data_IF_240390858839
#
_entry.id   IF_240390858839
#
_cell.length_a   1.000
_cell.length_b   1.000
_cell.length_c   1.000
_cell.angle_alpha   90.00
_cell.angle_beta   90.00
_cell.angle_gamma   90.00
#
_symmetry.space_group_name_H-M   'P 1'
#
loop_
_entity.id
_entity.type
_entity.pdbx_description
1 polymer ?
#
# COMPACT_ATOMS: atom_id res chain seq x y z
N UNK A 1 2.67 37.12 -20.35
CA UNK A 1 1.48 37.34 -19.77
C UNK A 1 0.31 37.08 -20.38
N UNK A 2 0.72 36.46 -21.39
CA UNK A 2 -0.68 36.55 -23.11
C UNK A 2 -0.76 34.85 -23.04
N UNK A 3 0.09 34.63 -22.71
CA UNK A 3 -0.21 32.69 -23.25
C UNK A 3 -1.17 31.91 -22.25
N UNK A 4 -2.07 32.34 -21.78
CA UNK A 4 -3.25 31.45 -21.07
C UNK A 4 -4.39 31.69 -21.39
N UNK A 5 -5.10 30.38 -21.57
CA UNK A 5 -6.69 30.26 -21.92
C UNK A 5 -7.71 31.61 -20.99
N UNK A 6 -8.78 31.32 -21.61
CA UNK A 6 -10.15 32.51 -21.46
C UNK A 6 -10.15 32.01 -20.14
N UNK A 7 -10.26 30.54 -19.96
CA UNK A 7 -10.89 29.67 -18.50
C UNK A 7 -9.68 30.16 -17.91
N UNK A 8 -8.46 30.45 -17.90
CA UNK A 8 -7.24 31.05 -16.69
C UNK A 8 -7.12 32.07 -16.76
N UNK A 9 -7.96 32.78 -17.06
CA UNK A 9 -8.04 34.41 -16.79
C UNK A 9 -6.97 35.14 -18.25
N UNK A 10 -6.72 34.63 -18.99
CA UNK A 10 -6.03 35.28 -20.05
C UNK A 10 -7.38 35.21 -21.49
N UNK A 11 -6.39 35.75 -22.91
CA UNK A 11 -7.08 35.84 -23.72
C UNK A 11 -6.95 34.68 -24.96
N UNK A 12 -6.61 33.71 -24.74
CA UNK A 12 -6.40 32.39 -25.48
C UNK A 12 -7.56 31.40 -25.75
N UNK A 13 -8.30 32.04 -27.12
CA UNK A 13 -9.41 30.99 -27.10
C UNK A 13 -9.22 29.86 -27.75
N UNK A 14 -9.68 28.78 -27.58
CA UNK A 14 -9.14 27.28 -27.91
C UNK A 14 -8.97 26.15 -26.53
N UNK A 15 -8.85 25.10 -27.43
CA UNK A 15 -8.47 23.77 -26.69
C UNK A 15 -6.84 23.99 -26.09
N UNK A 16 -6.38 24.57 -25.12
CA UNK A 16 -4.91 24.46 -24.25
C UNK A 16 -4.80 23.45 -23.09
N UNK A 17 -3.80 23.55 -22.90
CA UNK A 17 -3.35 22.81 -21.45
C UNK A 17 -4.12 23.07 -20.28
N UNK A 18 -4.25 24.20 -20.17
CA UNK A 18 -4.63 24.97 -18.67
C UNK A 18 -5.83 24.94 -19.03
N UNK A 19 -7.09 25.26 -20.25
CA UNK A 19 -8.77 24.51 -20.52
C UNK A 19 -8.43 23.34 -20.13
N UNK A 20 -7.71 22.28 -20.32
CA UNK A 20 -7.96 20.86 -19.84
C UNK A 20 -7.91 20.80 -18.60
N UNK A 21 -6.48 21.03 -18.08
CA UNK A 21 -6.75 21.01 -16.39
C UNK A 21 -7.74 21.43 -15.56
N UNK A 22 -8.56 22.81 -16.16
CA UNK A 22 -9.30 23.38 -15.55
C UNK A 22 -10.33 22.67 -15.22
N UNK A 23 -11.23 22.00 -16.76
CA UNK A 23 -12.14 21.64 -17.34
C UNK A 23 -12.24 19.94 -16.23
N UNK A 24 -11.45 19.14 -16.07
CA UNK A 24 -10.99 17.82 -15.58
C UNK A 24 -11.45 17.95 -14.19
N UNK A 25 -10.57 19.12 -13.27
CA UNK A 25 -10.78 19.52 -12.10
C UNK A 25 -11.95 19.57 -11.95
N UNK A 26 -12.97 20.50 -12.60
CA UNK A 26 -14.21 21.21 -11.88
C UNK A 26 -14.98 19.78 -12.92
N UNK A 27 -15.41 19.05 -13.61
CA UNK A 27 -15.59 17.83 -13.36
C UNK A 27 -15.53 16.56 -12.36
N UNK A 28 -13.78 16.94 -12.20
CA UNK A 28 -14.05 15.61 -10.91
C UNK A 28 -15.11 16.31 -9.84
N UNK A 29 -15.26 17.43 -9.32
CA UNK A 29 -15.47 18.35 -8.48
C UNK A 29 -17.31 17.77 -8.38
N UNK A 30 -17.66 17.96 -9.93
CA UNK A 30 -19.33 18.04 -9.95
C UNK A 30 -19.94 16.76 -9.36
N UNK A 31 -19.34 15.58 -9.19
CA UNK A 31 -19.76 14.58 -8.47
C UNK A 31 -20.21 14.60 -6.98
N UNK A 32 -19.41 15.55 -6.35
CA UNK A 32 -19.37 15.85 -5.25
C UNK A 32 -19.15 15.21 -3.95
N UNK A 33 -19.43 15.25 -2.49
CA UNK A 33 -19.84 13.50 -1.48
C UNK A 33 -20.44 12.76 -2.33
N UNK A 34 -19.99 11.53 -2.95
CA UNK A 34 -20.19 10.32 -3.04
C UNK A 34 -20.71 9.90 -1.86
N UNK A 35 -19.86 9.30 -0.93
CA UNK A 35 -21.11 9.06 0.61
C UNK A 35 -22.21 9.45 0.89
N UNK A 36 -22.95 10.62 0.19
CA UNK A 36 -24.37 10.75 0.21
C UNK A 36 -25.09 10.29 -0.12
N UNK A 37 -24.60 8.96 -1.52
CA UNK A 37 -25.48 8.40 -2.20
C UNK A 37 -26.14 7.02 -1.24
N UNK A 38 -27.77 7.32 -0.92
CA UNK A 38 -28.12 6.35 -0.24
C UNK A 38 -28.46 4.96 -0.18
N UNK A 39 -27.98 4.14 -2.11
CA UNK A 39 -28.28 2.90 -2.14
C UNK A 39 -26.43 2.55 -2.48
N UNK A 40 -26.49 1.41 -1.06
CA UNK A 40 -25.04 0.42 -1.26
C UNK A 40 -24.08 0.42 -2.72
N UNK A 41 -25.70 -0.27 -3.09
CA UNK A 41 -25.15 -1.03 -4.19
C UNK A 41 -24.58 -0.01 -5.52
N UNK A 42 -24.97 1.38 -5.31
CA UNK A 42 -24.92 2.43 -6.38
C UNK A 42 -23.38 3.05 -5.83
N UNK A 43 -23.77 3.17 -4.44
CA UNK A 43 -21.94 3.58 -3.79
C UNK A 43 -20.70 2.84 -4.08
N UNK A 44 -21.07 1.36 -3.85
CA UNK A 44 -20.11 0.46 -4.18
C UNK A 44 -19.36 0.74 -5.75
N UNK A 45 -20.46 0.77 -7.04
CA UNK A 45 -20.31 1.19 -8.23
C UNK A 45 -19.25 2.56 -8.08
N UNK A 46 -19.82 3.44 -8.00
CA UNK A 46 -19.93 4.59 -8.02
C UNK A 46 -17.83 4.60 -7.13
N UNK A 47 -17.73 4.04 -6.08
CA UNK A 47 -16.04 3.98 -5.84
C UNK A 47 -15.70 3.50 -6.56
N UNK A 48 -15.92 2.12 -7.25
CA UNK A 48 -15.57 1.17 -8.11
C UNK A 48 -15.21 2.38 -9.39
N UNK A 49 -15.65 3.48 -10.06
CA UNK A 49 -15.60 3.65 -11.04
C UNK A 49 -14.56 4.53 -10.99
N UNK A 50 -14.19 5.46 -9.44
CA UNK A 50 -13.40 6.35 -8.92
C UNK A 50 -11.74 5.45 -9.38
N UNK A 51 -11.75 3.88 -9.14
CA UNK A 51 -10.75 3.54 -8.73
C UNK A 51 -10.14 3.56 -10.47
N UNK A 52 -11.07 3.23 -12.14
CA UNK A 52 -11.23 3.58 -12.62
C UNK A 52 -10.53 5.16 -13.41
N UNK A 53 -11.40 5.79 -13.33
CA UNK A 53 -11.12 6.97 -13.61
C UNK A 53 -9.55 7.89 -12.89
N UNK A 54 -9.14 7.19 -11.47
CA UNK A 54 -7.64 7.21 -10.70
C UNK A 54 -6.77 7.05 -11.45
N UNK A 55 -6.83 5.48 -12.12
CA UNK A 55 -6.21 5.26 -13.34
C UNK A 55 -5.76 5.19 -14.43
N UNK A 56 -6.46 6.11 -14.93
CA UNK A 56 -6.62 7.38 -15.72
C UNK A 56 -5.82 8.40 -15.87
N UNK A 57 -5.94 9.25 -14.97
CA UNK A 57 -5.54 10.04 -14.21
C UNK A 57 -3.77 9.88 -14.48
N UNK A 58 -3.37 8.88 -13.72
CA UNK A 58 -2.08 8.10 -13.48
C UNK A 58 -1.75 8.17 -15.05
N UNK A 59 -2.34 7.25 -15.15
CA UNK A 59 -1.59 7.23 -16.88
C UNK A 59 -1.22 8.30 -17.57
N UNK A 60 -2.61 9.17 -17.37
CA UNK A 60 -1.79 10.99 -18.33
C UNK A 60 -0.85 11.44 -17.72
N UNK A 61 -0.84 11.66 -16.14
CA UNK A 61 0.36 11.96 -15.11
C UNK A 61 1.65 11.44 -15.93
N UNK A 62 1.62 9.89 -16.28
CA UNK A 62 2.91 9.47 -16.18
C UNK A 62 3.44 9.06 -17.71
N UNK A 63 2.60 10.12 -18.64
CA UNK A 63 2.92 10.30 -20.28
C UNK A 63 2.94 11.60 -20.31
N UNK A 64 2.78 12.55 -19.53
CA UNK A 64 3.37 14.44 -19.46
C UNK A 64 4.79 14.34 -19.58
N UNK A 65 5.86 13.55 -19.60
CA UNK A 65 7.03 13.75 -18.92
C UNK A 65 7.68 12.95 -20.50
N UNK A 66 6.68 11.79 -21.15
CA UNK A 66 7.89 11.19 -22.15
C UNK A 66 8.08 12.10 -23.04
N UNK A 67 9.64 11.98 -23.57
CA UNK A 67 9.89 12.85 -24.70
C UNK A 67 9.37 12.07 -26.07
N UNK A 68 9.04 13.13 -27.14
CA UNK A 68 8.78 12.98 -28.44
C UNK A 68 10.08 12.26 -29.00
N UNK A 69 11.16 12.45 -29.42
CA UNK A 69 12.04 12.65 -29.88
C UNK A 69 12.99 11.04 -29.47
N UNK A 70 13.02 10.82 -27.47
CA UNK A 70 13.94 10.11 -27.33
C UNK A 70 15.26 10.36 -27.35
N UNK A 71 15.68 11.36 -27.53
CA UNK A 71 16.90 12.35 -27.03
C UNK A 71 17.00 13.48 -26.14
N UNK A 72 15.77 13.56 -25.63
CA UNK A 72 15.91 14.90 -24.67
C UNK A 72 14.97 14.66 -22.97
N UNK A 73 15.65 14.80 -22.09
CA UNK A 73 14.44 14.74 -21.57
C UNK A 73 13.46 16.37 -20.96
N UNK A 74 12.32 16.29 -21.08
CA UNK A 74 11.66 17.08 -21.24
C UNK A 74 11.44 17.94 -20.17
N UNK A 75 10.84 19.17 -19.60
CA UNK A 75 11.01 20.13 -18.80
C UNK A 75 9.93 19.40 -18.30
N UNK A 76 9.71 19.41 -16.16
CA UNK A 76 8.90 18.78 -15.61
C UNK A 76 7.49 20.27 -16.08
N UNK A 77 6.80 18.98 -16.02
CA UNK A 77 5.06 19.39 -16.68
C UNK A 77 4.29 20.40 -14.96
N UNK A 78 3.90 21.46 -15.55
CA UNK A 78 3.14 22.07 -14.43
C UNK A 78 1.90 21.81 -14.56
N UNK A 79 1.16 21.19 -15.29
CA UNK A 79 -0.32 21.02 -15.05
C UNK A 79 -0.74 18.89 -14.78
N UNK A 80 -0.51 18.84 -13.55
CA UNK A 80 -0.33 17.46 -13.28
C UNK A 80 -2.03 17.35 -12.99
N UNK A 81 -2.20 16.00 -13.11
CA UNK A 81 -3.66 15.22 -12.73
C UNK A 81 -3.25 15.21 -10.92
N UNK A 82 -4.30 15.68 -10.14
CA UNK A 82 -4.17 15.56 -8.80
C UNK A 82 -4.78 14.20 -8.24
N UNK A 83 -3.36 13.18 -8.04
CA UNK A 83 -4.03 11.99 -7.91
C UNK A 83 -4.45 11.78 -6.73
N UNK A 84 -4.81 12.58 -5.56
CA UNK A 84 -5.43 12.70 -4.17
C UNK A 84 -6.35 13.74 -3.96
N UNK A 85 -7.24 13.71 -5.04
CA UNK A 85 -8.67 14.13 -5.22
C UNK A 85 -9.24 13.80 -4.68
N UNK A 86 -9.88 12.62 -4.48
CA UNK A 86 -10.64 11.55 -4.23
C UNK A 86 -10.13 11.20 -2.67
N UNK A 87 -9.27 11.53 -1.36
CA UNK A 87 -8.59 10.82 -0.39
C UNK A 87 -9.86 11.38 0.45
N UNK A 88 -10.60 12.96 0.83
CA UNK A 88 -11.54 12.74 1.76
C UNK A 88 -12.42 11.77 1.16
N UNK A 89 -13.35 11.68 0.21
CA UNK A 89 -14.05 11.02 -0.14
C UNK A 89 -13.62 9.59 0.37
N UNK A 90 -13.03 9.31 -0.03
CA UNK A 90 -12.36 8.02 0.15
C UNK A 90 -12.08 7.33 1.74
N UNK A 91 -11.46 8.70 2.32
CA UNK A 91 -11.35 8.46 3.89
C UNK A 91 -12.76 8.51 4.78
N UNK A 92 -13.60 9.12 4.45
CA UNK A 92 -14.90 9.03 4.54
C UNK A 92 -15.57 7.78 4.34
N UNK A 93 -15.75 7.16 2.97
CA UNK A 93 -16.18 5.83 2.37
C UNK A 93 -15.80 4.80 3.51
N UNK A 94 -14.83 4.46 4.26
CA UNK A 94 -14.33 3.55 5.08
C UNK A 94 -15.08 3.47 6.25
N UNK A 95 -15.28 4.82 6.62
CA UNK A 95 -15.96 4.80 7.99
C UNK A 95 -18.20 4.61 7.92
N UNK A 96 -18.03 4.54 6.65
CA UNK A 96 -19.52 4.13 6.60
C UNK A 96 -20.30 3.37 7.43
N UNK A 97 -21.45 2.71 7.40
CA UNK A 97 -22.27 1.56 7.56
C UNK A 97 -21.77 0.11 7.18
N UNK A 98 -21.84 -1.13 7.67
CA UNK A 98 -21.60 -2.30 7.07
C UNK A 98 -22.36 -2.65 6.31
N UNK A 99 -23.92 -2.10 5.96
CA UNK A 99 -24.94 -1.99 4.60
C UNK A 99 -23.61 -1.52 3.33
N UNK A 100 -22.71 -0.66 4.04
CA UNK A 100 -21.62 -0.04 2.32
C UNK A 100 -19.95 -0.97 2.44
N UNK A 101 -20.34 -1.98 2.95
CA UNK A 101 -19.16 -2.95 2.92
C UNK A 101 -18.26 -3.10 1.87
N UNK A 102 -19.09 -3.37 0.05
CA UNK A 102 -18.47 -3.34 -0.92
C UNK A 102 -18.05 -2.16 -1.35
N UNK A 103 -18.42 -0.61 -0.95
CA UNK A 103 -17.93 0.69 -1.23
C UNK A 103 -16.50 0.93 -0.29
N UNK A 104 -16.72 0.11 0.87
CA UNK A 104 -15.66 0.43 2.23
C UNK A 104 -14.43 -0.36 1.16
N UNK A 105 -14.58 -1.62 0.62
CA UNK A 105 -13.35 -2.66 0.47
C UNK A 105 -12.89 -1.64 -1.11
N UNK A 106 -13.93 -0.87 -1.92
CA UNK A 106 -13.44 -0.51 -3.09
C UNK A 106 -12.30 0.97 -2.32
N UNK A 107 -12.88 1.58 -1.89
CA UNK A 107 -12.01 2.55 -1.03
C UNK A 107 -10.87 2.11 -0.85
N UNK A 108 -10.66 1.04 0.43
CA UNK A 108 -9.36 0.47 0.99
C UNK A 108 -8.71 -0.17 -0.52
N UNK A 109 -9.05 -0.78 -1.49
CA UNK A 109 -8.31 -0.77 -2.82
C UNK A 109 -7.64 0.21 -3.42
N UNK A 110 -8.46 1.81 -3.58
CA UNK A 110 -7.91 2.62 -4.46
C UNK A 110 -7.01 3.31 -3.51
N UNK A 111 -7.36 3.71 -1.61
CA UNK A 111 -6.70 4.03 -0.94
C UNK A 111 -5.03 3.36 -0.56
N UNK A 112 -4.75 2.20 -1.06
CA UNK A 112 -3.90 1.61 -1.00
C UNK A 112 -3.00 1.70 -2.35
N UNK A 113 -3.14 1.79 -3.63
CA UNK A 113 -2.82 2.31 -4.58
C UNK A 113 -2.51 3.93 -4.89
N UNK A 114 -3.65 4.70 -4.15
CA UNK A 114 -2.30 5.81 -3.97
C UNK A 114 -1.41 5.59 -3.73
N UNK A 115 -1.25 5.41 -2.22
CA UNK A 115 -0.09 5.61 -0.98
C UNK A 115 1.12 4.59 -1.54
N UNK A 116 0.80 3.86 -2.52
CA UNK A 116 2.16 3.06 -2.91
C UNK A 116 2.54 3.17 -4.40
N UNK A 117 2.10 4.78 -4.57
CA UNK A 117 2.95 5.51 -5.93
C UNK A 117 3.94 6.17 -5.01
N UNK A 118 5.28 6.54 -5.83
CA UNK A 118 5.69 7.78 -6.10
C UNK A 118 4.70 8.90 -5.63
N UNK A 119 5.35 9.72 -4.03
CA UNK A 119 4.73 11.26 -4.43
C UNK A 119 5.20 12.24 -4.91
N UNK A 120 4.95 12.81 -6.23
CA UNK A 120 5.54 14.19 -6.43
C UNK A 120 5.99 15.22 -5.59
N UNK A 121 4.65 15.41 -4.62
CA UNK A 121 4.29 16.02 -3.58
C UNK A 121 4.11 15.39 -2.20
N UNK A 122 5.19 15.74 -0.87
CA UNK A 122 4.72 14.92 0.10
C UNK A 122 3.42 15.51 0.51
N UNK A 123 2.59 14.02 0.99
CA UNK A 123 1.35 14.48 1.49
C UNK A 123 1.45 15.25 2.80
N UNK A 124 0.67 16.11 3.18
CA UNK A 124 0.45 17.02 4.29
C UNK A 124 0.41 15.99 5.88
N UNK A 125 1.25 16.84 6.49
CA UNK A 125 0.82 16.08 8.16
C UNK A 125 -0.75 15.44 8.30
N UNK A 126 -1.43 16.21 8.17
CA UNK A 126 -3.21 15.91 8.69
C UNK A 126 -3.62 15.06 7.68
N UNK A 127 -3.20 14.42 6.56
CA UNK A 127 -3.51 13.57 4.51
C UNK A 127 -3.01 12.16 5.85
N UNK A 128 -1.67 12.48 6.34
CA UNK A 128 -1.12 11.34 6.91
C UNK A 128 -1.50 9.98 7.96
N UNK A 129 -1.83 11.21 9.12
CA UNK A 129 -2.41 11.12 10.49
C UNK A 129 -3.87 10.26 9.57
N UNK A 130 -5.11 10.68 9.26
CA UNK A 130 -5.93 10.39 8.41
C UNK A 130 -5.97 9.32 8.01
N UNK A 131 -4.78 8.98 6.80
CA UNK A 131 -4.63 8.17 6.08
C UNK A 131 -3.78 6.52 7.28
N UNK A 132 -2.91 6.62 7.91
CA UNK A 132 -2.29 6.18 9.00
C UNK A 132 -3.68 5.42 9.95
N UNK A 133 -4.35 6.27 10.61
CA UNK A 133 -5.56 5.80 11.08
C UNK A 133 -6.54 5.03 10.38
N UNK A 134 -6.68 5.22 9.11
CA UNK A 134 -7.36 4.04 7.88
C UNK A 134 -7.23 3.01 8.24
N UNK A 135 -6.03 3.19 7.49
CA UNK A 135 -4.97 1.54 7.10
C UNK A 135 -4.97 0.92 9.01
N UNK A 136 -4.47 1.44 9.98
CA UNK A 136 -4.65 0.77 11.23
C UNK A 136 -5.92 0.10 11.07
N UNK A 137 -7.03 0.56 11.34
CA UNK A 137 -8.66 0.39 11.06
C UNK A 137 -8.73 -1.10 10.18
N UNK A 138 -8.13 -0.74 9.12
CA UNK A 138 -8.29 -1.68 8.37
C UNK A 138 -7.45 -2.91 8.15
N UNK A 139 -6.55 -2.87 8.99
CA UNK A 139 -5.51 -4.35 9.03
C UNK A 139 -6.00 -4.36 10.33
N UNK A 140 -6.50 -4.08 11.18
CA UNK A 140 -7.01 -4.78 12.47
C UNK A 140 -8.67 -5.12 12.25
N UNK A 141 -9.27 -5.48 10.57
CA UNK A 141 -10.66 -5.11 10.73
C UNK A 141 -10.80 -6.44 11.09
N UNK A 142 -11.96 -7.10 11.85
CA UNK A 142 -12.35 -8.50 11.63
C UNK A 142 -13.00 -9.11 10.62
N UNK A 143 -13.27 -8.39 9.73
CA UNK A 143 -13.86 -8.89 8.09
C UNK A 143 -12.62 -9.16 7.12
N UNK A 144 -12.60 -10.28 7.38
CA UNK A 144 -11.47 -11.06 6.16
C UNK A 144 -11.03 -10.09 4.62
N UNK A 145 -12.42 -9.89 4.20
CA UNK A 145 -12.41 -9.26 2.77
C UNK A 145 -11.47 -7.64 3.18
N UNK A 146 -12.26 -7.44 3.66
CA UNK A 146 -11.09 -6.13 3.86
C UNK A 146 -9.74 -6.22 4.16
N UNK A 147 -9.50 -7.13 5.41
CA UNK A 147 -8.14 -7.08 4.92
C UNK A 147 -7.01 -7.84 4.00
N UNK A 148 -7.56 -8.77 3.48
CA UNK A 148 -6.97 -9.36 2.32
C UNK A 148 -7.01 -8.55 1.07
N UNK A 149 -8.15 -7.33 0.99
CA UNK A 149 -7.78 -5.99 0.03
C UNK A 149 -7.10 -5.46 0.14
N UNK A 150 -6.67 -5.06 1.32
CA UNK A 150 -5.65 -4.21 2.02
C UNK A 150 -3.79 -5.00 1.43
N UNK A 151 -4.05 -5.97 1.93
CA UNK A 151 -3.18 -7.13 1.92
C UNK A 151 -2.37 -7.47 0.31
N UNK A 152 -3.49 -7.40 -0.41
CA UNK A 152 -3.62 -7.64 -2.53
C UNK A 152 -2.97 -6.15 -2.89
N UNK A 153 -3.79 -5.53 -2.19
CA UNK A 153 -3.27 -3.68 -2.96
C UNK A 153 -2.22 -3.05 -2.51
N UNK A 154 -1.92 -3.18 -1.01
CA UNK A 154 -1.28 -2.36 -0.48
C UNK A 154 0.33 -3.16 -0.97
N UNK A 155 0.84 -2.31 -1.76
CA UNK A 155 2.45 -2.73 -2.03
C UNK A 155 3.45 -2.32 -1.33
N UNK A 156 4.70 -3.38 -0.96
CA UNK A 156 5.75 -3.35 -0.18
C UNK A 156 6.09 -1.98 -0.58
N UNK A 157 6.82 -1.27 -2.06
CA UNK A 157 6.61 -0.29 -2.09
C UNK A 157 6.47 0.87 -1.41
N UNK A 158 5.18 0.67 -0.20
CA UNK A 158 4.49 1.48 0.52
C UNK A 158 6.05 2.32 1.49
N UNK A 159 6.72 0.70 1.78
CA UNK A 159 7.75 0.87 2.95
C UNK A 159 8.87 1.68 2.36
N UNK A 160 8.99 1.46 1.23
CA UNK A 160 10.81 2.30 0.08
C UNK A 160 10.00 3.01 0.49
N UNK A 161 8.66 4.05 0.14
CA UNK A 161 8.58 5.67 -0.01
C UNK A 161 9.13 6.40 1.37
N UNK A 162 9.41 5.56 2.34
CA UNK A 162 9.90 6.60 3.53
C UNK A 162 8.81 7.42 3.99
N UNK A 163 7.55 7.74 3.91
CA UNK A 163 6.46 8.30 4.30
C UNK A 163 6.52 8.96 5.37
N UNK A 164 6.68 10.03 6.31
CA UNK A 164 6.60 9.92 7.42
C UNK A 164 5.53 9.23 8.57
N UNK A 165 6.63 8.48 9.24
CA UNK A 165 5.35 7.53 10.06
C UNK A 165 4.85 6.51 9.69
N UNK A 166 5.36 5.97 8.74
CA UNK A 166 5.34 4.70 8.04
C UNK A 166 5.70 3.55 8.72
N UNK A 167 6.48 3.54 10.12
CA UNK A 167 7.15 2.74 10.88
C UNK A 167 5.74 2.39 11.52
N UNK A 168 5.03 3.06 11.49
CA UNK A 168 3.76 2.61 12.76
C UNK A 168 2.59 1.64 12.11
N UNK A 169 2.62 1.44 10.87
CA UNK A 169 1.95 0.31 10.28
C UNK A 169 2.73 -1.15 9.86
N UNK A 170 4.00 -1.10 10.75
CA UNK A 170 4.83 -2.41 10.45
C UNK A 170 4.34 -3.63 11.28
N UNK A 171 4.12 -3.14 12.63
CA UNK A 171 2.88 -4.17 13.69
C UNK A 171 1.93 -4.65 12.79
N UNK A 172 1.04 -3.55 12.10
CA UNK A 172 -0.14 -4.23 11.62
C UNK A 172 -0.07 -4.69 10.33
N UNK A 173 0.88 -4.77 9.76
CA UNK A 173 1.04 -5.70 8.57
C UNK A 173 1.53 -6.71 9.05
N UNK A 174 2.64 -7.13 9.52
CA UNK A 174 2.82 -8.09 10.30
C UNK A 174 1.30 -8.96 10.69
N UNK A 175 0.61 -8.25 11.44
CA UNK A 175 -0.45 -8.99 12.21
C UNK A 175 -1.33 -9.47 10.89
N UNK A 176 -1.73 -8.85 9.97
CA UNK A 176 -2.28 -8.82 9.22
C UNK A 176 -1.97 -9.82 7.98
N UNK A 177 -0.81 -9.82 7.29
CA UNK A 177 -0.27 -10.79 6.28
C UNK A 177 -0.08 -12.65 7.56
N UNK A 178 0.16 -12.21 8.96
CA UNK A 178 -0.29 -13.52 9.33
C UNK A 178 -1.15 -14.12 9.30
N UNK A 179 -2.35 -13.48 9.72
CA UNK A 179 -3.98 -13.86 9.44
C UNK A 179 -4.18 -13.86 8.40
N UNK A 180 -3.79 -13.12 7.36
CA UNK A 180 -3.92 -13.85 5.57
C UNK A 180 -3.65 -15.36 5.59
N UNK A 181 -1.71 -15.71 6.22
CA UNK A 181 -1.61 -16.59 5.64
C UNK A 181 -2.04 -17.92 6.78
N UNK A 182 -2.51 -17.64 7.57
CA UNK A 182 -3.31 -18.97 8.65
C UNK A 182 -4.69 -19.14 8.47
N UNK A 183 -5.34 -18.38 7.40
CA UNK A 183 -6.93 -18.60 6.86
C UNK A 183 -6.61 -19.82 6.17
N UNK A 184 -8.07 -20.71 5.97
CA UNK A 184 -8.51 -21.50 5.52
C UNK A 184 -8.88 -21.05 3.36
N UNK A 185 -9.18 -19.66 3.61
CA UNK A 185 -9.43 -18.95 2.13
C UNK A 185 -8.52 -19.62 1.38
N UNK A 186 -9.34 -20.17 -0.02
CA UNK A 186 -8.22 -20.83 -1.03
C UNK A 186 -7.80 -19.44 -1.92
N UNK A 187 -8.41 -17.78 -1.97
CA UNK A 187 -8.44 -16.65 -2.76
C UNK A 187 -7.60 -15.67 -1.44
N UNK A 188 -7.16 -16.15 -0.70
CA UNK A 188 -6.40 -15.43 0.53
C UNK A 188 -5.04 -14.68 -0.45
N UNK A 189 -4.89 -13.94 -0.29
CA UNK A 189 -3.69 -13.17 -0.98
C UNK A 189 -2.27 -13.19 -0.52
N UNK A 190 -1.56 -14.88 -0.61
CA UNK A 190 -0.67 -15.40 0.19
C UNK A 190 0.65 -15.31 -0.37
N UNK A 191 0.34 -14.54 -1.25
CA UNK A 191 1.89 -14.32 -2.40
C UNK A 191 2.34 -12.76 -1.64
N UNK A 192 1.36 -11.93 -1.90
CA UNK A 192 1.67 -10.72 -1.23
C UNK A 192 1.78 -10.37 0.20
N UNK A 193 0.72 -11.57 1.14
CA UNK A 193 1.30 -11.21 2.58
C UNK A 193 2.96 -11.76 2.54
N UNK A 194 3.47 -12.73 2.12
CA UNK A 194 4.85 -13.43 1.88
C UNK A 194 5.78 -12.13 1.43
N UNK A 195 5.25 -11.37 0.30
CA UNK A 195 6.20 -10.12 0.09
C UNK A 195 6.05 -9.27 0.62
N UNK A 196 4.81 -8.66 1.50
CA UNK A 196 5.03 -7.84 2.35
C UNK A 196 6.19 -8.28 3.71
N UNK A 197 5.57 -9.39 4.27
CA UNK A 197 6.55 -10.14 5.30
C UNK A 197 8.18 -10.35 5.15
N UNK A 198 8.80 -10.14 3.73
CA UNK A 198 9.59 -10.24 2.76
C UNK A 198 10.36 -9.03 2.92
N UNK A 199 9.37 -7.88 2.83
CA UNK A 199 10.41 -6.47 2.90
C UNK A 199 10.36 -5.76 3.74
N UNK A 200 9.83 -6.67 5.24
CA UNK A 200 10.37 -6.07 6.39
C UNK A 200 11.40 -6.48 7.09
N UNK A 201 12.11 -8.02 6.72
CA UNK A 201 12.54 -8.65 6.79
C UNK A 201 14.35 -7.80 7.34
N UNK A 202 14.91 -6.70 6.90
CA UNK A 202 16.06 -6.22 7.52
C UNK A 202 15.66 -4.87 8.33
N UNK A 203 14.70 -4.69 8.46
CA UNK A 203 13.93 -3.24 8.76
C UNK A 203 14.32 -3.26 10.45
N UNK A 204 14.14 -4.19 11.35
CA UNK A 204 14.80 -4.54 12.48
C UNK A 204 16.29 -4.16 12.99
N UNK A 205 17.17 -4.57 11.82
CA UNK A 205 18.47 -3.88 11.63
C UNK A 205 19.00 -2.85 11.67
N UNK A 206 18.14 -2.03 10.35
CA UNK A 206 18.29 -1.10 9.77
C UNK A 206 17.22 -0.16 10.80
N UNK A 207 16.66 -0.27 11.39
CA UNK A 207 16.21 0.77 12.59
C UNK A 207 16.00 0.26 13.57
N UNK A 208 16.96 0.61 14.36
CA UNK A 208 17.33 0.75 16.07
C UNK A 208 15.97 0.72 16.94
N UNK A 209 15.39 1.90 16.48
CA UNK A 209 14.01 2.04 17.35
C UNK A 209 12.56 2.49 16.62
N UNK A 210 12.24 1.65 16.46
CA UNK A 210 11.29 1.30 15.61
C UNK A 210 9.88 2.10 16.47
N UNK A 211 8.77 2.69 15.94
CA UNK A 211 7.87 3.42 16.58
C UNK A 211 6.67 2.12 16.00
N UNK A 212 6.09 1.80 16.44
CA UNK A 212 5.05 1.06 16.64
C UNK A 212 3.13 1.27 16.93
N UNK A 213 2.23 1.08 16.18
CA UNK A 213 0.87 1.31 16.57
C UNK A 213 0.66 -0.08 18.20
N UNK A 214 -0.22 0.07 18.85
CA UNK A 214 -0.71 -0.78 19.62
C UNK A 214 -1.84 -1.19 19.44
N UNK A 215 -2.79 -2.67 19.65
CA UNK A 215 -4.16 -2.51 19.58
C UNK A 215 -4.78 -1.41 20.19
N UNK A 216 -5.81 -0.81 19.36
CA UNK A 216 -6.92 0.31 20.49
C UNK A 216 -7.70 -0.21 21.47
N UNK A 217 -7.58 -1.76 21.98
CA UNK A 217 -7.76 -2.23 23.30
C UNK A 217 -7.03 -2.31 24.36
N UNK A 218 -5.58 -1.96 23.84
CA UNK A 218 -4.69 -1.85 25.51
C UNK A 218 -3.65 -0.42 24.39
N UNK A 219 -3.74 0.21 25.18
CA UNK A 219 -3.13 1.99 24.67
C UNK A 219 -2.07 1.88 25.57
N UNK A 220 -0.71 1.05 25.40
CA UNK A 220 0.60 0.72 25.45
C UNK A 220 1.63 0.87 24.31
N UNK A 221 1.98 1.80 24.06
CA UNK A 221 3.19 1.83 22.92
C UNK A 221 4.69 0.91 23.50
N UNK A 222 4.18 -0.38 23.34
CA UNK A 222 5.18 -1.56 23.65
C UNK A 222 5.06 -2.54 22.30
N UNK A 223 6.13 -2.51 21.83
CA UNK A 223 7.37 -3.79 21.49
C UNK A 223 8.91 -3.25 20.95
N UNK A 224 9.68 -4.00 21.59
CA UNK A 224 11.39 -3.36 20.78
C UNK A 224 11.24 -4.32 19.30
N UNK A 225 12.07 -3.70 18.93
CA UNK A 225 12.83 -4.12 17.32
C UNK A 225 13.15 -5.82 17.53
N UNK A 226 13.48 -6.17 18.51
CA UNK A 226 13.82 -7.89 19.09
C UNK A 226 12.17 -8.26 18.70
N UNK A 227 11.30 -7.98 19.27
CA UNK A 227 10.13 -8.58 19.53
C UNK A 227 9.57 -8.93 17.56
N UNK A 228 10.10 -7.85 17.06
CA UNK A 228 9.42 -7.74 15.52
C UNK A 228 10.15 -8.86 14.65
N UNK A 229 11.61 -8.41 14.65
CA UNK A 229 12.62 -9.75 14.10
C UNK A 229 11.91 -10.72 14.60
N UNK A 230 12.14 -11.33 15.84
CA UNK A 230 11.42 -12.62 16.32
C UNK A 230 10.53 -13.72 15.38
N UNK A 231 9.33 -12.32 15.61
CA UNK A 231 7.88 -12.92 14.82
C UNK A 231 8.04 -13.20 13.31
N UNK A 232 8.67 -11.90 12.68
CA UNK A 232 8.98 -12.54 11.33
C UNK A 232 9.33 -13.69 10.86
N UNK A 233 10.93 -13.69 11.51
CA UNK A 233 11.33 -15.24 11.40
C UNK A 233 10.64 -16.15 11.32
N UNK A 234 9.39 -16.43 12.65
CA UNK A 234 9.11 -17.72 13.46
C UNK A 234 8.05 -18.02 11.94
N UNK A 235 7.30 -16.80 11.47
CA UNK A 235 6.31 -16.36 10.49
C UNK A 235 6.59 -16.95 9.34
N UNK A 236 7.72 -17.11 8.68
CA UNK A 236 8.60 -17.24 7.49
C UNK A 236 9.32 -18.60 7.89
N UNK A 237 9.64 -18.98 8.53
CA UNK A 237 9.85 -20.50 9.52
C UNK A 237 9.24 -21.30 8.94
N UNK A 238 7.50 -20.99 9.85
CA UNK A 238 6.40 -21.78 9.31
C UNK A 238 6.34 -21.90 8.02
N UNK A 239 5.62 -21.06 7.07
CA UNK A 239 5.77 -20.81 5.98
C UNK A 239 6.37 -21.33 4.70
N UNK A 240 7.85 -21.15 5.04
CA UNK A 240 8.75 -22.48 4.42
C UNK A 240 8.36 -23.79 4.67
N UNK A 241 7.60 -24.10 5.15
CA UNK A 241 7.55 -25.70 5.28
C UNK A 241 6.17 -26.23 4.92
N UNK A 242 4.94 -24.89 5.74
CA UNK A 242 3.75 -25.76 6.09
C UNK A 242 2.43 -24.86 5.26
N UNK A 243 3.35 -24.16 4.29
CA UNK A 243 2.25 -22.86 3.37
C UNK A 243 1.71 -24.36 2.34
N UNK A 244 0.52 -24.02 1.78
CA UNK A 244 -0.44 -25.11 1.03
C UNK A 244 0.11 -24.44 -0.36
N UNK A 245 -0.15 -23.03 -0.66
CA UNK A 245 0.58 -22.21 -1.78
C UNK A 245 2.16 -22.47 -2.12
N UNK A 246 2.68 -23.21 -3.80
CA UNK A 246 3.46 -23.80 -3.59
C UNK A 246 4.97 -22.04 -4.23
N UNK A 247 4.04 -21.55 -4.70
CA UNK A 247 4.44 -19.78 -4.96
C UNK A 247 4.40 -19.25 -3.77
N UNK A 248 3.46 -19.36 -2.79
CA UNK A 248 4.13 -18.55 -1.42
C UNK A 248 4.78 -19.27 -0.62
N UNK A 249 5.11 -20.41 -0.89
CA UNK A 249 6.37 -21.14 -0.17
C UNK A 249 7.53 -20.88 -0.60
N UNK A 250 7.70 -20.68 -1.32
CA UNK A 250 9.24 -20.64 -2.46
C UNK A 250 9.43 -19.62 -2.09
N UNK A 251 8.57 -17.96 -1.95
CA UNK A 251 8.75 -17.10 -1.51
C UNK A 251 9.15 -16.78 -0.16
N UNK A 252 8.58 -17.32 0.74
CA UNK A 252 8.54 -17.56 1.93
C UNK A 252 10.42 -18.20 2.00
N UNK A 253 10.98 -19.00 1.35
CA UNK A 253 11.92 -19.52 1.39
C UNK A 253 13.08 -18.30 1.11
N UNK A 254 12.45 -17.78 -0.71
CA UNK A 254 13.70 -16.76 -1.16
C UNK A 254 13.62 -15.75 0.55
N UNK A 255 12.93 -15.28 1.27
CA UNK A 255 13.15 -14.33 2.03
C UNK A 255 13.80 -14.57 3.27
N UNK A 256 13.58 -15.69 4.01
CA UNK A 256 14.71 -16.98 4.82
C UNK A 256 16.22 -16.41 3.85
N UNK A 257 15.97 -16.46 3.03
CA UNK A 257 17.91 -16.59 2.08
C UNK A 257 18.23 -15.34 2.27
N UNK A 258 17.44 -14.40 2.10
CA UNK A 258 17.77 -12.83 2.47
C UNK A 258 18.25 -12.53 3.62
N UNK A 259 17.14 -12.83 4.57
CA UNK A 259 17.56 -12.76 5.92
C UNK A 259 19.07 -13.57 6.34
N UNK A 260 19.37 -14.68 6.31
CA UNK A 260 20.68 -15.50 6.40
C UNK A 260 21.50 -14.40 5.88
N UNK A 261 21.79 -14.09 4.41
CA UNK A 261 22.88 -13.28 3.87
C UNK A 261 22.79 -11.76 5.04
N UNK A 262 21.71 -11.27 5.25
CA UNK A 262 21.86 -10.13 5.89
C UNK A 262 22.48 -10.10 7.61
N UNK A 263 22.18 -11.79 8.17
CA UNK A 263 22.64 -11.79 9.58
C UNK A 263 24.06 -11.66 9.48
N UNK A 264 24.56 -12.82 8.26
CA UNK A 264 25.81 -13.24 7.98
C UNK A 264 26.49 -11.71 7.68
N UNK A 265 26.03 -10.96 6.85
CA UNK A 265 26.66 -9.55 6.71
C UNK A 265 27.03 -8.93 7.98
N UNK A 266 26.02 -8.60 9.04
CA UNK A 266 25.97 -8.05 10.17
C UNK A 266 26.39 -8.64 11.36
N UNK A 267 27.04 -9.79 11.47
CA UNK A 267 27.39 -10.86 12.16
C UNK A 267 26.63 -10.78 13.98
N UNK A 268 25.72 -10.67 13.21
CA UNK A 268 24.48 -10.66 14.33
C UNK A 268 23.92 -11.77 15.55
N UNK A 269 24.72 -12.85 14.76
CA UNK A 269 24.32 -14.13 16.00
C UNK A 269 23.15 -14.67 16.00
N UNK A 270 22.08 -14.73 15.47
CA UNK A 270 21.20 -14.87 15.90
C UNK A 270 20.62 -16.20 15.47
N UNK A 271 20.47 -16.49 17.10
CA UNK A 271 19.90 -17.92 16.95
C UNK A 271 19.63 -19.19 16.19
N UNK A 272 18.44 -18.77 15.11
CA UNK A 272 17.06 -19.40 14.61
C UNK A 272 18.14 -19.11 12.90
N UNK A 273 19.56 -18.69 12.85
CA UNK A 273 19.91 -18.59 11.53
C UNK A 273 20.31 -20.09 11.09
N UNK A 274 20.64 -21.22 12.24
CA UNK A 274 20.74 -22.22 11.74
C UNK A 274 19.54 -22.87 11.22
N UNK A 275 18.66 -22.96 12.12
CA UNK A 275 17.24 -23.22 11.78
C UNK A 275 16.92 -23.29 10.25
N UNK A 276 17.31 -22.08 9.82
CA UNK A 276 16.80 -21.63 8.38
C UNK A 276 17.64 -21.92 7.53
N UNK A 277 19.00 -22.27 7.62
CA UNK A 277 19.77 -22.74 6.76
C UNK A 277 19.22 -24.21 6.67
N UNK A 278 18.44 -25.29 7.84
CA UNK A 278 18.33 -25.95 7.65
C UNK A 278 17.18 -26.32 7.06
N UNK A 279 16.43 -25.42 7.11
CA UNK A 279 14.88 -25.39 6.21
C UNK A 279 15.22 -25.42 4.46
N UNK A 280 16.12 -24.42 4.33
CA UNK A 280 16.36 -23.63 2.94
C UNK A 280 16.84 -25.49 2.42
N UNK A 281 18.01 -25.83 3.26
CA UNK A 281 18.36 -27.27 2.84
C UNK A 281 17.83 -28.35 2.60
N UNK A 282 16.38 -28.68 3.76
CA UNK A 282 15.96 -29.84 3.26
C UNK A 282 15.23 -29.62 1.84
N UNK A 283 14.69 -28.37 1.96
CA UNK A 283 13.70 -28.07 0.91
C UNK A 283 14.94 -28.32 -0.63
N UNK A 284 15.75 -28.02 -0.39
CA UNK A 284 16.65 -27.90 -1.54
C UNK A 284 17.70 -29.23 -1.80
N UNK A 285 17.14 -30.17 -1.35
CA UNK A 285 17.47 -32.14 -1.10
C UNK A 285 16.27 -32.29 -2.46
N UNK A 286 16.94 -31.96 -3.44
CA UNK A 286 15.95 -32.48 -4.77
C UNK A 286 16.08 -34.03 -4.31
N UNK A 287 14.53 -34.60 -4.64
CA UNK A 287 14.53 -36.35 -4.72
C UNK A 287 15.23 -36.59 -5.39
N UNK A 288 16.59 -37.04 -5.42
CA UNK A 288 17.37 -38.32 -6.30
C UNK A 288 16.90 -39.63 -6.17
#
# INVERSE_FOLDING_TARGET
ADDCSIIAGGTLTGWHPDSAAVLWRRTLGILGDVNNIQSPKIHARVVEYLFELWHKLAKIRDNLAISLDNQSTPSPPVLIPPLRIFASWLFKATTLPDEYKEGKIHAYKLICTMMTRRQDFMPNPDYLVHFYLIMHIGLNNKDQNVLNTIIKHCSPFFFFLGLPGFTLLIRDFITAATRVLSTNMLEAPRIEANTILGSLICFPNLYQNISLLSSVTEAEITTGTADVKCCLINILLKNATEEPSEASRYLALCCLGLWICEELVHCTNHPQVKDAINVCGVTLKVQV
#
